data_IF_954524006494
#
_entry.id   IF_954524006494
#
_cell.length_a   1.000
_cell.length_b   1.000
_cell.length_c   1.000
_cell.angle_alpha   90.00
_cell.angle_beta   90.00
_cell.angle_gamma   90.00
#
_symmetry.space_group_name_H-M   'P 1'
#
loop_
_entity.id
_entity.type
_entity.pdbx_description
1 polymer ?
#
# COMPACT_ATOMS: atom_id res chain seq x y z
N UNK A 1 -27.54 -19.53 4.89
CA UNK A 1 -25.84 -20.09 5.36
C UNK A 1 -25.22 -20.76 4.15
N UNK A 2 -24.23 -21.16 4.20
CA UNK A 2 -23.52 -22.03 2.87
C UNK A 2 -24.04 -23.32 3.07
N UNK A 3 -25.02 -23.75 1.67
CA UNK A 3 -25.75 -24.99 1.42
C UNK A 3 -24.86 -26.16 1.95
N UNK A 4 -23.30 -25.64 0.79
CA UNK A 4 -21.92 -26.57 0.54
C UNK A 4 -20.92 -26.58 2.04
N UNK A 5 -21.56 -26.55 2.98
CA UNK A 5 -20.51 -26.72 4.22
C UNK A 5 -20.19 -28.27 4.23
N UNK A 6 -19.40 -28.85 3.88
CA UNK A 6 -18.97 -30.20 4.29
C UNK A 6 -19.00 -31.14 5.44
N UNK A 7 -18.70 -30.28 6.50
CA UNK A 7 -18.47 -30.54 8.22
C UNK A 7 -20.05 -30.42 8.73
N UNK A 8 -20.70 -29.53 7.98
CA UNK A 8 -22.10 -29.28 8.09
C UNK A 8 -22.87 -30.65 7.71
N UNK A 9 -22.55 -31.26 6.68
CA UNK A 9 -23.24 -31.67 6.00
C UNK A 9 -23.20 -33.70 6.47
N UNK A 10 -21.63 -33.79 7.41
CA UNK A 10 -21.32 -34.87 8.21
C UNK A 10 -21.52 -34.58 9.40
N UNK A 11 -22.20 -33.53 9.85
CA UNK A 11 -22.48 -33.22 10.98
C UNK A 11 -21.56 -33.23 12.34
N UNK A 12 -20.16 -33.21 11.98
CA UNK A 12 -18.90 -32.62 12.50
C UNK A 12 -18.01 -31.73 12.71
N UNK A 13 -17.27 -31.30 13.82
CA UNK A 13 -16.67 -30.78 14.10
C UNK A 13 -15.52 -30.50 12.79
N UNK A 14 -15.16 -29.12 12.87
CA UNK A 14 -13.82 -28.78 12.00
C UNK A 14 -12.52 -29.65 12.36
N UNK A 15 -12.58 -29.73 13.73
CA UNK A 15 -11.68 -30.60 14.53
C UNK A 15 -11.53 -31.89 14.13
N UNK A 16 -12.60 -32.01 13.91
CA UNK A 16 -12.85 -33.84 13.59
C UNK A 16 -11.31 -34.73 12.74
N UNK A 17 -11.23 -35.79 13.32
CA UNK A 17 -9.97 -37.04 12.88
C UNK A 17 -10.63 -37.29 11.80
N UNK A 18 -9.93 -38.38 10.66
CA UNK A 18 -10.49 -39.16 9.83
C UNK A 18 -11.42 -39.94 10.19
N UNK A 19 -10.49 -40.63 11.49
CA UNK A 19 -11.62 -41.88 11.60
C UNK A 19 -13.24 -41.21 12.36
N UNK A 20 -12.90 -39.67 13.38
CA UNK A 20 -14.84 -39.43 13.25
C UNK A 20 -15.39 -39.27 11.45
N UNK A 21 -14.83 -38.49 10.65
CA UNK A 21 -15.24 -38.44 9.01
C UNK A 21 -15.45 -39.59 9.03
N UNK A 22 -15.23 -40.52 8.70
CA UNK A 22 -14.83 -42.17 8.29
C UNK A 22 -16.58 -42.82 8.87
N UNK A 23 -16.43 -42.44 10.70
CA UNK A 23 -17.57 -42.94 11.37
C UNK A 23 -18.87 -41.99 11.17
N UNK A 24 -18.81 -40.80 11.13
CA UNK A 24 -20.10 -40.03 10.55
C UNK A 24 -20.41 -40.52 9.50
N UNK A 25 -19.68 -40.65 7.90
CA UNK A 25 -19.62 -40.79 6.81
C UNK A 25 -20.97 -42.48 7.12
N UNK A 26 -20.29 -43.44 8.12
CA UNK A 26 -20.85 -44.60 7.91
C UNK A 26 -22.19 -44.75 7.99
N UNK A 27 -22.69 -43.99 10.09
CA UNK A 27 -24.06 -43.33 10.50
C UNK A 27 -24.63 -43.13 9.16
N UNK A 28 -24.31 -41.91 8.63
CA UNK A 28 -25.22 -41.15 7.73
C UNK A 28 -25.84 -41.91 6.28
N UNK A 29 -25.34 -42.58 5.56
CA UNK A 29 -24.77 -43.24 4.54
C UNK A 29 -26.15 -44.58 4.89
N UNK A 30 -25.70 -45.01 6.15
CA UNK A 30 -26.77 -46.18 6.21
C UNK A 30 -27.85 -45.56 6.77
N UNK A 31 -28.48 -44.39 7.64
CA UNK A 31 -29.37 -43.56 7.70
C UNK A 31 -30.19 -43.44 6.22
N UNK A 32 -29.35 -43.01 5.43
CA UNK A 32 -29.69 -42.31 4.03
C UNK A 32 -29.63 -43.05 3.15
N UNK A 33 -29.78 -44.42 2.92
CA UNK A 33 -29.34 -45.54 1.79
C UNK A 33 -30.82 -45.11 1.19
N UNK A 34 -30.60 -45.17 -0.25
CA UNK A 34 -31.52 -45.53 -1.04
C UNK A 34 -32.49 -46.64 -0.43
N UNK A 35 -32.17 -47.90 -0.58
CA UNK A 35 -32.67 -49.23 -0.55
C UNK A 35 -33.42 -48.99 0.81
N UNK A 36 -33.63 -48.25 1.81
CA UNK A 36 -34.20 -48.11 3.42
C UNK A 36 -35.43 -47.03 3.42
N UNK A 37 -35.38 -46.57 2.27
CA UNK A 37 -36.38 -45.52 2.02
C UNK A 37 -37.28 -45.94 1.50
N UNK A 38 -38.60 -44.84 1.99
CA UNK A 38 -40.36 -45.03 1.17
C UNK A 38 -40.19 -45.10 0.07
N UNK A 39 -41.09 -44.98 -0.68
CA UNK A 39 -41.14 -44.27 -2.01
C UNK A 39 -41.50 -42.88 -2.11
N UNK A 40 -41.66 -42.45 -1.45
CA UNK A 40 -41.87 -40.60 -1.40
C UNK A 40 -40.70 -40.59 -0.59
N UNK A 41 -39.69 -41.00 -0.11
CA UNK A 41 -38.81 -40.49 0.32
C UNK A 41 -37.47 -40.78 -0.35
N UNK A 42 -37.16 -41.79 -1.19
CA UNK A 42 -36.21 -41.73 -2.22
C UNK A 42 -35.54 -41.24 -2.75
N UNK A 43 -36.42 -39.97 -3.48
CA UNK A 43 -36.00 -38.71 -4.39
C UNK A 43 -34.61 -38.14 -3.10
N UNK A 44 -35.47 -37.74 -1.70
CA UNK A 44 -34.90 -37.31 -0.83
C UNK A 44 -33.79 -37.83 -0.19
N UNK A 45 -33.56 -39.10 -0.27
CA UNK A 45 -32.59 -39.99 0.63
C UNK A 45 -31.56 -39.87 -0.54
N UNK A 46 -31.96 -39.77 -1.65
CA UNK A 46 -30.78 -40.31 -2.78
C UNK A 46 -30.13 -38.78 -3.10
N UNK A 47 -30.96 -37.58 -3.27
CA UNK A 47 -29.78 -36.25 -3.11
C UNK A 47 -29.16 -36.09 -1.89
N UNK A 48 -29.64 -36.29 -0.70
CA UNK A 48 -28.67 -36.52 0.88
C UNK A 48 -27.89 -37.45 0.60
N UNK A 49 -27.73 -38.79 0.40
CA UNK A 49 -26.63 -39.75 0.13
C UNK A 49 -25.76 -38.75 -0.74
N UNK A 50 -26.02 -38.44 -1.62
CA UNK A 50 -25.15 -37.55 -2.56
C UNK A 50 -24.04 -36.76 -2.05
N UNK A 51 -24.70 -35.58 -1.18
CA UNK A 51 -24.50 -34.33 -0.59
C UNK A 51 -23.33 -35.11 0.53
N UNK A 52 -24.03 -36.25 0.99
CA UNK A 52 -22.71 -37.33 2.10
C UNK A 52 -21.84 -37.68 1.06
N UNK A 53 -21.81 -38.48 0.22
CA UNK A 53 -20.40 -38.98 -0.61
C UNK A 53 -19.70 -38.26 -1.15
N UNK A 54 -20.30 -36.69 -1.40
CA UNK A 54 -19.37 -35.60 -1.96
C UNK A 54 -18.67 -34.84 -1.07
N UNK A 55 -19.20 -34.48 0.17
CA UNK A 55 -18.20 -34.08 1.60
C UNK A 55 -17.64 -35.20 2.45
N UNK A 56 -17.34 -36.60 2.12
CA UNK A 56 -17.03 -37.34 2.63
C UNK A 56 -15.67 -37.76 1.29
N UNK A 57 -15.63 -37.58 0.21
CA UNK A 57 -14.84 -37.43 -1.08
C UNK A 57 -13.79 -36.21 -1.27
N UNK A 58 -14.37 -34.84 -0.39
CA UNK A 58 -13.39 -34.20 -0.07
C UNK A 58 -12.84 -34.19 1.28
N UNK A 59 -13.44 -34.72 2.40
CA UNK A 59 -12.92 -34.58 3.68
C UNK A 59 -12.19 -35.67 4.11
N UNK A 60 -12.18 -36.58 3.64
CA UNK A 60 -11.47 -37.87 3.71
C UNK A 60 -9.92 -37.99 3.15
N UNK A 61 -9.77 -37.17 1.75
CA UNK A 61 -8.75 -36.87 1.16
C UNK A 61 -7.57 -35.86 1.69
N UNK A 62 -6.56 -35.74 2.05
CA UNK A 62 -5.77 -34.66 2.72
C UNK A 62 -5.77 -33.92 2.29
N UNK A 63 -5.41 -33.93 0.68
CA UNK A 63 -4.99 -32.54 -0.13
C UNK A 63 -6.42 -32.10 -0.37
N UNK A 64 -7.42 -32.59 -0.75
CA UNK A 64 -8.74 -32.13 -1.07
C UNK A 64 -9.18 -31.16 0.58
N UNK A 65 -8.95 -32.03 1.29
CA UNK A 65 -9.10 -31.39 2.74
C UNK A 65 -8.95 -29.26 2.90
N UNK A 66 -7.33 -30.09 2.39
CA UNK A 66 -6.33 -28.77 2.46
C UNK A 66 -7.18 -27.72 1.27
N UNK A 67 -6.88 -28.17 -0.15
CA UNK A 67 -7.11 -27.10 -0.64
C UNK A 67 -8.95 -26.65 -0.18
N UNK A 68 -9.92 -27.37 0.47
CA UNK A 68 -11.38 -27.11 0.77
C UNK A 68 -10.99 -25.62 1.71
N UNK A 69 -9.99 -26.32 3.02
CA UNK A 69 -10.05 -25.78 4.13
C UNK A 69 -9.80 -24.12 3.88
N UNK A 70 -8.42 -23.86 2.46
CA UNK A 70 -7.66 -23.04 2.05
C UNK A 70 -8.79 -21.90 1.01
N UNK A 71 -9.31 -22.48 0.35
CA UNK A 71 -10.70 -22.12 -0.51
C UNK A 71 -11.91 -21.15 0.65
N UNK A 72 -11.95 -22.05 1.67
CA UNK A 72 -13.34 -21.74 2.60
C UNK A 72 -12.34 -20.27 3.71
N UNK A 73 -11.61 -20.02 4.13
CA UNK A 73 -10.42 -19.24 4.44
C UNK A 73 -10.39 -18.04 3.73
N UNK A 74 -10.38 -17.91 2.18
CA UNK A 74 -9.86 -16.92 1.44
C UNK A 74 -11.30 -16.23 0.81
N UNK A 75 -12.69 -17.59 1.39
CA UNK A 75 -13.96 -16.93 0.62
C UNK A 75 -14.19 -15.64 1.92
N UNK A 76 -14.48 -16.27 3.49
CA UNK A 76 -13.90 -16.08 4.94
C UNK A 76 -13.41 -14.71 4.24
N UNK A 77 -12.20 -14.35 4.03
CA UNK A 77 -11.24 -12.71 3.84
C UNK A 77 -12.32 -12.13 3.18
N UNK A 78 -12.56 -12.58 1.90
CA UNK A 78 -13.22 -11.73 1.09
C UNK A 78 -14.89 -11.14 1.78
N UNK A 79 -15.32 -12.03 1.99
CA UNK A 79 -16.86 -11.81 2.87
C UNK A 79 -16.58 -10.93 3.80
N UNK A 80 -15.18 -10.66 4.69
CA UNK A 80 -14.88 -9.94 5.98
C UNK A 80 -14.60 -8.62 5.39
N UNK A 81 -13.85 -8.12 4.64
CA UNK A 81 -13.18 -7.02 3.80
C UNK A 81 -15.00 -6.84 2.78
N UNK A 82 -15.52 -7.15 2.35
CA UNK A 82 -16.10 -6.82 1.84
C UNK A 82 -17.86 -6.37 2.98
N UNK A 83 -17.86 -6.89 3.97
CA UNK A 83 -18.71 -6.75 4.95
C UNK A 83 -18.17 -5.31 5.95
N UNK A 84 -16.46 -5.14 6.30
CA UNK A 84 -16.05 -3.77 6.38
C UNK A 84 -16.29 -2.89 5.40
N UNK A 85 -16.07 -3.13 4.33
CA UNK A 85 -16.11 -1.98 3.53
C UNK A 85 -17.62 -1.43 3.36
N UNK A 86 -18.86 -2.48 3.16
CA UNK A 86 -19.95 -1.81 3.32
C UNK A 86 -20.56 -0.99 4.73
N UNK A 87 -19.77 -1.66 5.89
CA UNK A 87 -20.28 -1.30 6.97
C UNK A 87 -19.34 0.44 6.99
N UNK A 88 -18.29 1.04 5.92
CA UNK A 88 -17.73 1.84 6.17
C UNK A 88 -18.36 2.60 4.83
N UNK A 89 -18.88 2.25 4.14
CA UNK A 89 -19.70 3.12 3.27
C UNK A 89 -21.33 3.38 3.94
N UNK A 90 -21.45 2.70 4.53
CA UNK A 90 -22.72 3.00 5.47
C UNK A 90 -22.72 3.90 6.30
N UNK A 91 -21.51 4.26 7.16
CA UNK A 91 -20.95 5.05 8.17
C UNK A 91 -21.24 5.91 7.71
N UNK A 92 -20.21 6.64 6.19
CA UNK A 92 -19.72 7.74 5.09
C UNK A 92 -21.52 8.62 5.25
N UNK A 93 -22.30 7.31 4.70
CA UNK A 93 -23.52 7.71 4.41
C UNK A 93 -24.50 8.57 5.14
N UNK A 94 -24.33 7.51 6.66
CA UNK A 94 -24.94 8.33 7.77
C UNK A 94 -23.97 9.52 8.62
N UNK A 95 -23.35 10.15 8.41
CA UNK A 95 -22.04 11.08 8.53
C UNK A 95 -22.49 11.75 7.85
N UNK A 96 -23.08 11.74 6.69
CA UNK A 96 -23.88 13.15 5.66
C UNK A 96 -24.72 13.44 5.80
N UNK A 97 -25.97 12.46 6.00
CA UNK A 97 -26.81 12.66 6.28
C UNK A 97 -27.46 13.42 7.58
N UNK A 98 -26.77 13.03 8.86
CA UNK A 98 -26.40 13.58 9.58
C UNK A 98 -25.67 15.40 10.02
N UNK A 99 -25.39 15.98 8.55
CA UNK A 99 -24.78 17.20 8.42
C UNK A 99 -23.09 17.24 9.11
N UNK A 100 -23.10 16.24 9.94
CA UNK A 100 -21.60 16.21 10.79
C UNK A 100 -20.22 16.43 10.22
N UNK A 101 -20.44 16.16 9.05
CA UNK A 101 -18.88 16.01 8.03
C UNK A 101 -17.90 17.56 8.19
N UNK A 102 -17.53 17.74 9.26
CA UNK A 102 -16.83 18.60 9.54
C UNK A 102 -15.17 18.46 8.61
N UNK A 103 -14.66 19.56 8.14
CA UNK A 103 -13.52 19.06 7.09
C UNK A 103 -12.21 18.45 7.30
N UNK A 104 -12.01 18.12 8.81
CA UNK A 104 -11.11 16.99 9.63
C UNK A 104 -11.62 15.95 9.01
N UNK A 105 -12.85 15.38 9.30
CA UNK A 105 -13.89 13.79 8.86
C UNK A 105 -13.44 13.72 7.80
N UNK A 106 -13.55 14.47 6.66
CA UNK A 106 -13.37 14.57 4.99
C UNK A 106 -11.61 13.97 4.89
N UNK A 107 -10.90 14.93 5.20
CA UNK A 107 -9.61 14.09 5.08
C UNK A 107 -9.55 12.57 5.57
N UNK A 108 -9.92 12.04 6.68
CA UNK A 108 -9.62 10.69 7.14
C UNK A 108 -10.06 9.68 6.24
N UNK A 109 -11.43 10.13 5.37
CA UNK A 109 -12.19 9.25 4.82
C UNK A 109 -11.23 8.93 3.27
N UNK A 110 -10.51 9.94 2.51
CA UNK A 110 -9.72 10.37 1.34
C UNK A 110 -8.64 9.39 1.12
N UNK A 111 -7.74 9.59 2.53
CA UNK A 111 -6.65 8.50 3.30
C UNK A 111 -7.40 7.39 3.59
N UNK A 112 -7.63 6.75 4.04
CA UNK A 112 -8.46 5.70 3.82
C UNK A 112 -8.68 4.32 2.96
N UNK A 113 -9.28 5.36 2.17
CA UNK A 113 -10.27 4.68 0.77
C UNK A 113 -9.34 4.26 -0.22
N UNK A 114 -7.99 5.13 -0.29
CA UNK A 114 -7.32 5.12 -1.41
C UNK A 114 -6.20 4.28 -1.04
N UNK A 115 -6.05 3.63 0.08
CA UNK A 115 -5.03 2.89 0.49
C UNK A 115 -3.31 3.59 0.36
N UNK A 116 -3.41 4.99 0.32
CA UNK A 116 -1.98 5.67 -0.17
C UNK A 116 -1.82 5.99 1.34
N UNK A 117 -0.82 4.85 1.56
CA UNK A 117 0.37 5.28 1.95
C UNK A 117 1.25 6.48 0.97
N UNK A 118 1.65 7.44 1.73
CA UNK A 118 3.13 8.52 1.16
C UNK A 118 3.46 7.87 -0.31
N UNK A 119 3.09 6.78 -1.55
CA UNK A 119 4.12 6.84 -2.46
C UNK A 119 4.41 7.63 -3.87
N UNK A 120 4.11 8.96 -3.31
CA UNK A 120 4.77 9.96 -3.71
C UNK A 120 6.31 10.34 -3.94
N UNK A 121 6.81 10.53 -2.28
CA UNK A 121 8.05 10.66 -2.13
C UNK A 121 9.02 8.94 -2.78
N UNK A 122 8.09 8.12 -3.32
CA UNK A 122 8.74 6.84 -3.83
C UNK A 122 8.69 7.21 -5.27
N UNK A 123 7.46 7.04 -5.71
CA UNK A 123 7.51 8.09 -7.63
C UNK A 123 8.00 8.96 -7.82
N UNK A 124 8.37 10.07 -6.68
CA UNK A 124 9.53 11.14 -7.21
C UNK A 124 11.02 10.79 -6.60
N UNK A 125 11.39 9.35 -6.45
CA UNK A 125 12.84 9.40 -6.16
C UNK A 125 12.97 8.04 -7.09
N UNK A 126 11.83 7.44 -7.82
CA UNK A 126 11.74 6.43 -9.13
C UNK A 126 12.09 7.30 -10.10
N UNK A 127 11.01 8.38 -10.31
CA UNK A 127 11.47 9.33 -11.60
C UNK A 127 12.71 10.33 -11.61
N UNK A 128 13.47 10.15 -10.47
CA UNK A 128 14.84 10.97 -10.26
C UNK A 128 15.79 9.85 -10.51
N UNK A 129 15.57 8.57 -10.45
CA UNK A 129 16.46 7.50 -10.55
C UNK A 129 16.45 7.50 -12.07
N UNK A 130 14.80 7.48 -12.66
CA UNK A 130 15.28 7.35 -14.28
C UNK A 130 15.39 8.26 -15.16
N UNK A 131 15.55 9.74 -14.59
CA UNK A 131 16.18 10.73 -15.02
C UNK A 131 18.09 10.59 -15.56
N UNK A 132 18.03 10.38 -14.07
CA UNK A 132 19.49 9.73 -13.68
C UNK A 132 19.84 8.46 -14.88
N UNK A 133 19.80 7.52 -14.95
CA UNK A 133 19.38 6.54 -15.78
C UNK A 133 19.74 6.89 -17.22
N UNK A 134 18.74 7.83 -17.97
CA UNK A 134 18.42 8.51 -19.25
C UNK A 134 20.07 9.36 -19.64
N UNK A 135 20.23 9.78 -18.26
CA UNK A 135 21.75 10.53 -19.19
C UNK A 135 23.02 9.84 -19.25
N UNK A 136 23.22 8.59 -17.81
CA UNK A 136 23.84 7.96 -18.22
C UNK A 136 24.12 7.12 -18.93
N UNK A 137 23.02 6.20 -19.71
CA UNK A 137 23.16 5.45 -20.33
C UNK A 137 22.99 5.97 -21.51
N UNK A 138 22.47 7.37 -22.09
CA UNK A 138 22.72 7.73 -23.45
C UNK A 138 24.14 8.32 -23.69
N UNK A 139 24.65 8.91 -22.51
CA UNK A 139 26.21 8.78 -22.39
C UNK A 139 26.96 7.71 -22.82
N UNK A 140 26.74 6.60 -21.61
CA UNK A 140 27.56 5.46 -22.20
C UNK A 140 27.01 5.02 -24.00
N UNK A 141 25.89 5.33 -24.06
CA UNK A 141 25.79 4.73 -25.64
C UNK A 141 26.46 5.77 -26.62
N UNK A 142 26.57 6.97 -26.24
CA UNK A 142 26.71 7.79 -27.51
C UNK A 142 28.44 7.97 -27.35
N UNK A 143 29.15 7.40 -26.68
CA UNK A 143 30.30 7.17 -26.34
C UNK A 143 30.80 5.87 -27.11
N UNK A 144 30.33 4.56 -27.07
CA UNK A 144 30.48 3.67 -27.80
C UNK A 144 30.06 4.25 -28.98
N UNK A 145 28.94 4.45 -29.56
CA UNK A 145 28.50 4.78 -31.07
C UNK A 145 29.14 5.55 -31.50
N UNK A 146 29.82 6.57 -30.64
CA UNK A 146 30.97 7.60 -31.41
C UNK A 146 32.36 6.95 -31.51
N UNK A 147 32.74 6.33 -30.74
CA UNK A 147 34.01 5.26 -30.68
C UNK A 147 34.08 4.74 -32.19
N UNK A 148 33.36 3.45 -32.67
CA UNK A 148 32.38 2.67 -33.58
C UNK A 148 32.76 3.66 -34.65
N UNK A 149 32.07 4.55 -34.81
CA UNK A 149 31.94 5.70 -36.49
C UNK A 149 32.91 5.89 -36.69
N UNK A 150 34.02 6.50 -35.47
CA UNK A 150 35.27 7.37 -35.75
C UNK A 150 36.40 6.37 -36.07
N UNK A 151 36.08 5.32 -35.42
CA UNK A 151 37.24 4.04 -36.09
C UNK A 151 36.99 3.77 -37.72
N UNK A 152 35.46 3.90 -37.99
CA UNK A 152 35.36 3.40 -39.15
C UNK A 152 35.94 4.84 -40.34
N UNK A 153 35.31 5.83 -39.54
CA UNK A 153 36.07 6.70 -40.68
C UNK A 153 37.36 7.15 -40.91
N UNK A 154 38.14 6.51 -39.82
CA UNK A 154 39.67 6.56 -39.78
C UNK A 154 40.04 5.93 -41.07
N UNK A 155 39.61 4.63 -41.46
CA UNK A 155 39.71 3.49 -42.92
C UNK A 155 39.18 4.80 -43.53
N UNK A 156 38.81 5.34 -43.61
CA UNK A 156 38.18 5.55 -45.32
C UNK A 156 39.49 7.17 -45.60
N UNK A 157 39.42 7.42 -44.97
CA UNK A 157 40.39 8.88 -44.46
C UNK A 157 41.42 8.84 -45.27
N UNK A 158 42.41 8.86 -45.97
CA UNK A 158 43.86 9.03 -46.00
C UNK A 158 44.84 10.31 -45.68
N UNK A 159 44.25 10.82 -44.74
CA UNK A 159 44.83 12.08 -44.50
C UNK A 159 45.22 11.83 -42.99
N UNK A 160 45.81 11.06 -42.12
CA UNK A 160 45.50 10.86 -40.90
C UNK A 160 45.93 11.60 -39.62
N UNK A 161 46.95 12.70 -40.03
CA UNK A 161 46.72 13.57 -39.18
C UNK A 161 46.37 14.49 -38.74
N UNK A 162 45.57 15.71 -39.49
CA UNK A 162 44.25 17.10 -39.32
C UNK A 162 43.21 16.47 -38.73
N UNK A 163 42.64 15.67 -39.14
CA UNK A 163 41.20 14.86 -38.67
C UNK A 163 41.49 14.59 -37.17
N UNK A 164 42.41 13.72 -36.63
CA UNK A 164 43.22 13.63 -35.73
C UNK A 164 42.54 14.57 -34.51
N UNK A 165 43.55 15.64 -35.12
CA UNK A 165 43.77 16.69 -34.27
C UNK A 165 42.65 17.57 -33.45
N UNK A 166 41.68 17.47 -34.65
CA UNK A 166 40.20 18.29 -34.78
C UNK A 166 39.35 17.52 -34.26
N UNK A 167 39.20 15.51 -34.30
CA UNK A 167 38.61 15.38 -33.39
C UNK A 167 38.88 14.91 -31.74
N UNK A 168 40.07 14.89 -31.62
CA UNK A 168 40.68 15.09 -29.82
C UNK A 168 40.15 16.63 -29.68
N UNK A 169 39.90 17.72 -30.05
CA UNK A 169 39.76 18.94 -29.88
C UNK A 169 38.10 19.07 -29.80
N UNK A 170 37.44 18.54 -30.40
CA UNK A 170 35.71 18.33 -30.58
C UNK A 170 35.62 17.29 -29.21
N UNK A 171 36.54 16.68 -29.24
CA UNK A 171 36.03 15.41 -27.80
C UNK A 171 36.38 16.04 -26.61
N UNK A 172 37.49 16.92 -26.58
CA UNK A 172 38.10 17.65 -25.83
C UNK A 172 36.82 18.90 -25.08
N UNK A 173 36.92 19.82 -25.76
CA UNK A 173 35.32 20.79 -25.50
C UNK A 173 34.06 19.62 -25.22
N UNK A 174 33.54 18.93 -25.84
CA UNK A 174 32.68 18.33 -25.96
C UNK A 174 32.75 17.53 -24.14
N UNK A 175 33.70 17.04 -23.33
CA UNK A 175 33.73 16.88 -22.27
C UNK A 175 33.96 17.89 -21.55
N UNK A 176 34.71 19.54 -21.45
CA UNK A 176 34.35 20.52 -21.16
C UNK A 176 33.17 20.48 -20.43
N UNK A 177 31.70 20.54 -21.03
CA UNK A 177 30.93 21.26 -21.26
C UNK A 177 29.88 20.20 -20.50
N UNK A 178 29.83 18.82 -20.38
CA UNK A 178 29.37 18.19 -19.62
C UNK A 178 29.47 17.88 -18.84
N UNK A 179 31.11 18.54 -17.97
CA UNK A 179 31.56 18.25 -16.62
C UNK A 179 30.75 19.09 -16.08
N UNK A 180 31.24 20.38 -16.65
CA UNK A 180 30.53 21.99 -15.91
C UNK A 180 29.26 22.33 -15.78
N UNK A 181 28.21 21.40 -17.04
CA UNK A 181 26.94 21.00 -16.79
C UNK A 181 26.39 20.85 -15.59
N UNK A 182 27.39 19.34 -15.34
CA UNK A 182 27.11 18.54 -14.32
C UNK A 182 27.84 19.51 -12.83
N UNK A 183 28.45 19.95 -12.88
CA UNK A 183 29.30 20.88 -11.87
C UNK A 183 28.17 21.87 -11.25
N UNK A 184 27.89 22.81 -12.01
CA UNK A 184 26.83 23.68 -12.17
C UNK A 184 25.99 22.91 -11.95
N UNK A 185 24.88 21.80 -11.85
CA UNK A 185 23.83 21.61 -11.68
C UNK A 185 23.98 20.66 -10.07
N UNK A 186 25.23 20.02 -9.81
CA UNK A 186 25.60 19.70 -8.28
C UNK A 186 25.10 21.26 -7.36
N UNK A 187 26.02 22.06 -7.95
CA UNK A 187 26.05 22.90 -7.03
C UNK A 187 24.33 23.66 -7.03
N UNK A 188 23.70 24.03 -7.80
CA UNK A 188 22.54 24.39 -7.55
C UNK A 188 21.59 23.60 -7.22
N UNK A 189 21.93 21.97 -6.72
CA UNK A 189 21.19 21.21 -6.48
C UNK A 189 21.53 21.20 -4.58
N UNK A 190 22.90 21.63 -4.09
CA UNK A 190 23.33 21.62 -2.93
C UNK A 190 22.71 22.85 -2.46
N UNK A 191 22.99 24.09 -3.23
CA UNK A 191 22.32 25.23 -2.71
C UNK A 191 20.66 25.37 -2.11
N UNK A 192 19.78 24.59 -3.42
CA UNK A 192 18.54 25.04 -2.94
C UNK A 192 18.61 23.31 -1.72
N UNK A 193 19.27 22.61 -1.43
CA UNK A 193 19.12 21.76 -0.28
C UNK A 193 19.49 22.65 1.06
N UNK A 194 20.37 23.36 0.96
CA UNK A 194 20.89 24.20 1.60
C UNK A 194 19.45 25.24 2.35
N UNK A 195 18.87 25.93 1.27
CA UNK A 195 18.13 26.85 1.03
C UNK A 195 16.66 25.81 1.53
N UNK A 196 16.34 24.59 1.60
CA UNK A 196 15.24 23.97 2.23
C UNK A 196 15.57 23.90 3.27
N UNK A 197 16.77 23.51 3.94
CA UNK A 197 17.17 22.97 5.26
C UNK A 197 16.88 24.58 6.24
N UNK A 198 17.00 25.87 5.84
CA UNK A 198 16.86 26.78 6.80
C UNK A 198 15.56 27.69 6.85
N UNK A 199 14.73 27.22 4.91
CA UNK A 199 13.34 27.46 5.18
C UNK A 199 12.61 26.34 6.59
N UNK A 200 13.19 25.21 6.34
CA UNK A 200 12.37 24.36 7.30
C UNK A 200 12.52 24.41 8.72
N UNK A 201 13.92 25.25 8.82
CA UNK A 201 14.39 25.07 10.51
C UNK A 201 13.88 26.24 11.09
N UNK A 202 13.49 27.41 9.78
CA UNK A 202 12.67 28.80 10.11
C UNK A 202 11.09 28.49 10.35
N UNK A 203 10.52 27.38 9.60
CA UNK A 203 8.76 27.32 9.59
C UNK A 203 9.08 26.70 11.05
N UNK A 204 9.81 25.76 11.90
CA UNK A 204 9.92 25.16 12.95
C UNK A 204 10.37 26.25 14.09
N UNK A 205 11.02 26.88 13.79
CA UNK A 205 11.39 28.12 14.87
C UNK A 205 9.93 28.81 14.79
N UNK A 206 9.48 29.47 13.70
CA UNK A 206 8.10 29.96 13.86
C UNK A 206 7.34 29.31 14.42
N UNK A 207 6.83 28.21 13.83
CA UNK A 207 5.98 27.26 14.50
C UNK A 207 6.12 27.36 16.40
N UNK A 208 7.22 26.79 16.89
CA UNK A 208 7.24 26.92 18.44
C UNK A 208 7.18 28.06 18.60
N UNK A 209 7.36 29.69 18.25
CA UNK A 209 7.47 30.64 18.67
C UNK A 209 5.91 30.82 18.89
N UNK A 210 5.23 30.69 17.27
CA UNK A 210 3.17 30.42 17.36
C UNK A 210 2.92 29.81 18.95
N UNK A 211 3.03 28.57 19.03
CA UNK A 211 2.94 27.82 20.01
C UNK A 211 3.33 28.45 21.51
N UNK A 212 4.31 29.07 21.60
CA UNK A 212 5.15 29.87 23.22
C UNK A 212 4.10 30.86 23.30
N UNK A 213 3.99 32.05 22.18
CA UNK A 213 2.90 33.28 22.22
C UNK A 213 1.66 32.57 22.51
N UNK A 214 0.75 31.59 22.25
CA UNK A 214 -0.57 30.91 22.47
C UNK A 214 -0.43 30.56 23.67
N UNK A 215 0.08 30.04 24.46
CA UNK A 215 0.49 29.87 26.21
C UNK A 215 0.65 30.74 26.52
N UNK A 216 1.33 31.46 26.55
CA UNK A 216 2.39 32.78 27.31
C UNK A 216 0.94 33.95 27.52
N UNK A 217 0.17 34.27 26.49
CA UNK A 217 -1.19 34.93 26.81
C UNK A 217 -2.41 34.89 28.18
N UNK A 218 -2.80 32.99 27.63
CA UNK A 218 -3.59 32.57 29.16
C UNK A 218 -2.94 32.84 30.56
N UNK A 219 -1.89 32.47 30.32
CA UNK A 219 -1.06 32.45 31.68
C UNK A 219 -0.92 34.20 32.10
N UNK A 220 -0.56 34.99 31.33
CA UNK A 220 -0.52 36.37 31.75
C UNK A 220 -1.97 36.92 32.12
N UNK A 221 -2.46 36.55 31.45
CA UNK A 221 -4.31 36.75 31.89
C UNK A 221 -4.44 36.14 33.08
N UNK A 222 -4.65 35.22 33.59
CA UNK A 222 -4.55 34.61 35.34
C UNK A 222 -3.66 35.46 35.98
N UNK A 223 -2.26 35.45 35.78
CA UNK A 223 -1.53 36.34 36.95
C UNK A 223 -2.02 37.63 36.70
N UNK A 224 -2.88 38.56 35.99
CA UNK A 224 -3.56 39.95 36.21
C UNK A 224 -4.47 39.60 37.01
N UNK A 225 -5.64 38.65 36.58
CA UNK A 225 -6.60 38.79 37.77
C UNK A 225 -6.03 38.20 38.68
N UNK A 226 -5.53 37.16 39.34
CA UNK A 226 -4.47 36.81 40.50
C UNK A 226 -4.04 38.60 41.40
N UNK A 227 -3.57 39.56 40.78
CA UNK A 227 -3.01 40.77 40.96
C UNK A 227 -4.54 41.30 41.27
N UNK A 228 -5.36 41.58 40.59
CA UNK A 228 -6.70 41.93 40.53
C UNK A 228 -7.39 41.79 42.14
N UNK A 229 -7.47 40.17 42.14
CA UNK A 229 -8.33 39.70 43.18
C UNK A 229 -7.66 40.04 44.26
N UNK A 230 -5.96 39.73 44.56
CA UNK A 230 -5.45 40.14 45.60
C UNK A 230 -5.46 41.51 46.13
N UNK A 231 -5.30 42.69 45.47
CA UNK A 231 -5.42 44.06 45.62
C UNK A 231 -7.25 44.12 46.04
N UNK A 232 -8.49 43.88 45.61
CA UNK A 232 -9.96 43.83 46.11
C UNK A 232 -9.73 42.70 47.99
N UNK A 233 -9.12 42.08 47.76
CA UNK A 233 -9.12 41.09 48.45
C UNK A 233 -8.67 41.78 50.19
N UNK A 234 -7.46 43.02 49.68
CA UNK A 234 -6.79 43.77 50.89
C UNK A 234 -7.42 44.99 51.56
N UNK A 235 -8.30 45.70 50.45
CA UNK A 235 -9.38 46.62 51.15
C UNK A 235 -10.50 46.31 51.52
N UNK A 236 -10.85 45.07 51.80
CA UNK A 236 -11.94 44.43 52.36
C UNK A 236 -11.75 43.94 53.98
N UNK A 237 -10.59 44.50 54.12
CA UNK A 237 -9.98 43.83 55.78
C UNK A 237 -10.09 45.39 56.44
#
# INVERSE_FOLDING_TARGET
>A
MNESDYYKILEISRNATKDDIKQAYRKLAMLYHPDRASADMKKINEEKFKEIAEAYAILSNDEKKIQYDESELSREKRIRTERERRAWDERIRTERENGRMTGQNREYIYKTSTGQGNFFPVILFCAGLIVLSNNIVAAILTGIISSFILVKIAKITNHGSFMLFVMILVGLVALELNTIAAIVAGVIFTLVAIIFKYIFSFMMICGGLLILGINIIPALGAALIFIAAGKIFKTKR
#
